data_IF_252548019827
#
_entry.id   IF_252548019827
#
_cell.length_a   1.000
_cell.length_b   1.000
_cell.length_c   1.000
_cell.angle_alpha   90.00
_cell.angle_beta   90.00
_cell.angle_gamma   90.00
#
_symmetry.space_group_name_H-M   'P 1'
#
loop_
_entity.id
_entity.type
_entity.pdbx_description
1 polymer ?
#
# COMPACT_ATOMS: atom_id res chain seq x y z
N UNK A 1 -26.36 32.45 41.66
CA UNK A 1 -26.03 31.77 40.71
C UNK A 1 -25.25 30.57 40.97
N UNK A 2 -24.56 30.09 41.98
CA UNK A 2 -23.50 29.33 42.18
C UNK A 2 -24.04 28.42 42.88
N UNK A 3 -25.02 27.62 42.83
CA UNK A 3 -25.42 26.13 43.23
C UNK A 3 -25.97 25.19 42.65
N UNK A 4 -25.05 25.54 40.87
CA UNK A 4 -25.66 24.55 39.96
C UNK A 4 -24.38 23.73 39.78
N UNK A 5 -23.29 24.75 39.56
CA UNK A 5 -21.78 23.88 39.47
C UNK A 5 -21.33 22.95 40.05
N UNK A 6 -21.62 22.86 41.64
CA UNK A 6 -20.82 22.15 42.45
C UNK A 6 -21.76 20.61 42.03
N UNK A 7 -23.01 20.19 41.51
CA UNK A 7 -23.97 19.16 41.20
C UNK A 7 -23.36 18.36 40.01
N UNK A 8 -22.25 19.03 39.38
CA UNK A 8 -21.81 18.21 37.70
C UNK A 8 -20.38 17.60 38.25
N UNK A 9 -19.89 18.26 39.53
CA UNK A 9 -18.41 17.89 39.37
C UNK A 9 -18.45 15.91 40.32
N UNK A 10 -19.61 15.74 39.81
CA UNK A 10 -19.54 14.24 40.69
C UNK A 10 -19.44 12.75 39.76
N UNK A 11 -19.25 13.70 38.70
CA UNK A 11 -19.63 12.58 37.65
C UNK A 11 -18.54 11.72 36.97
N UNK A 12 -17.98 11.07 37.19
CA UNK A 12 -16.79 10.40 36.32
C UNK A 12 -17.23 9.71 35.14
N UNK A 13 -17.15 10.01 33.98
CA UNK A 13 -17.39 9.30 32.95
C UNK A 13 -16.91 10.25 31.94
N UNK A 14 -16.84 8.70 30.60
CA UNK A 14 -16.17 9.40 29.28
C UNK A 14 -17.10 9.29 28.15
N UNK A 15 -17.56 10.28 27.59
CA UNK A 15 -18.21 10.05 26.45
C UNK A 15 -17.07 10.07 25.71
N UNK A 16 -17.43 9.19 24.46
CA UNK A 16 -17.01 9.46 23.52
C UNK A 16 -17.39 10.12 22.22
N UNK A 17 -17.28 11.58 22.35
CA UNK A 17 -16.84 12.63 21.27
C UNK A 17 -16.26 11.97 19.90
N UNK A 18 -16.39 11.45 19.26
CA UNK A 18 -15.91 10.93 17.80
C UNK A 18 -14.89 9.92 18.03
N UNK A 19 -14.91 8.88 17.40
CA UNK A 19 -14.67 7.54 17.33
C UNK A 19 -12.86 7.44 16.91
N UNK A 20 -12.70 6.63 17.31
CA UNK A 20 -10.79 6.00 17.40
C UNK A 20 -10.12 6.49 18.54
N UNK A 21 -10.74 7.09 19.69
CA UNK A 21 -9.82 6.84 21.17
C UNK A 21 -9.31 5.41 21.83
N UNK A 22 -8.74 5.17 21.67
CA UNK A 22 -8.09 3.86 22.16
C UNK A 22 -8.47 4.04 23.93
N UNK A 23 -7.42 5.58 24.43
CA UNK A 23 -7.74 5.53 26.55
C UNK A 23 -8.17 7.08 26.39
N UNK A 24 -8.44 7.10 27.53
CA UNK A 24 -8.49 8.28 27.52
C UNK A 24 -8.53 8.88 29.36
N UNK A 25 -7.83 9.44 29.32
CA UNK A 25 -7.31 9.90 31.08
C UNK A 25 -8.20 10.87 31.82
N UNK A 26 -9.24 10.63 32.82
CA UNK A 26 -10.11 11.91 33.27
C UNK A 26 -9.35 12.72 33.55
N UNK A 27 -10.05 14.35 33.18
CA UNK A 27 -8.94 15.41 33.80
C UNK A 27 -9.12 15.96 35.25
N UNK A 28 -10.14 15.21 36.06
CA UNK A 28 -10.50 15.87 37.29
C UNK A 28 -9.98 14.60 38.41
N UNK A 29 -8.84 14.64 38.63
CA UNK A 29 -8.59 13.92 39.80
C UNK A 29 -8.83 13.88 41.28
N UNK A 30 -9.71 14.69 41.55
CA UNK A 30 -10.37 15.49 42.97
C UNK A 30 -12.09 14.46 42.48
N UNK A 31 -11.78 13.22 42.90
CA UNK A 31 -13.36 12.69 43.27
C UNK A 31 -13.81 12.95 45.00
N UNK A 32 -15.06 13.44 45.23
CA UNK A 32 -15.44 13.88 46.43
C UNK A 32 -16.49 12.77 46.16
N UNK A 33 -17.05 12.90 47.97
CA UNK A 33 -17.93 11.94 48.17
C UNK A 33 -19.19 12.14 47.33
N UNK A 34 -19.84 11.02 47.25
CA UNK A 34 -21.01 10.64 46.67
C UNK A 34 -20.56 11.06 44.91
N UNK A 35 -19.66 10.68 44.20
CA UNK A 35 -19.14 10.51 43.13
C UNK A 35 -19.50 9.35 42.62
N UNK A 36 -19.72 9.34 41.20
CA UNK A 36 -20.65 7.83 40.63
C UNK A 36 -19.73 7.84 39.09
N UNK A 37 -19.10 6.57 39.32
CA UNK A 37 -18.58 5.79 37.98
C UNK A 37 -19.59 5.41 36.91
N UNK A 38 -19.78 5.88 35.90
CA UNK A 38 -19.85 5.31 34.39
C UNK A 38 -19.37 4.85 33.80
N UNK A 39 -19.45 3.16 33.61
CA UNK A 39 -18.35 2.70 32.24
C UNK A 39 -19.53 2.24 31.40
N UNK A 40 -19.60 2.55 30.29
CA UNK A 40 -20.25 2.35 29.12
C UNK A 40 -19.96 1.04 28.66
N UNK A 41 -21.29 0.58 27.87
CA UNK A 41 -20.74 -1.08 26.77
C UNK A 41 -19.61 -0.57 26.62
N UNK A 42 -17.88 -1.60 26.10
CA UNK A 42 -17.08 -1.91 25.67
C UNK A 42 -15.85 -0.48 26.48
N UNK A 43 -16.15 0.00 27.46
CA UNK A 43 -15.11 0.20 28.31
C UNK A 43 -14.96 -0.25 29.22
N UNK A 44 -13.46 0.15 29.81
CA UNK A 44 -13.13 -0.42 31.29
C UNK A 44 -12.61 1.01 31.74
N UNK A 45 -12.50 0.66 33.24
CA UNK A 45 -12.12 2.14 33.97
C UNK A 45 -11.02 1.39 34.84
N UNK A 46 -10.02 2.51 35.01
CA UNK A 46 -8.48 1.34 35.84
C UNK A 46 -8.63 2.86 36.80
N UNK A 47 -8.51 2.53 37.85
CA UNK A 47 -8.42 3.92 39.13
C UNK A 47 -6.74 3.76 39.24
N UNK A 48 -6.27 4.68 39.49
CA UNK A 48 -4.43 4.31 39.74
C UNK A 48 -4.22 6.23 40.83
N UNK A 49 -3.60 5.52 41.78
CA UNK A 49 -3.25 6.07 42.96
C UNK A 49 -1.82 6.40 43.30
N UNK A 50 -1.29 7.60 43.02
CA UNK A 50 0.51 7.48 43.13
C UNK A 50 1.40 6.78 42.38
N UNK A 51 0.53 6.88 40.61
CA UNK A 51 1.23 6.07 39.42
C UNK A 51 0.80 4.29 39.57
N UNK A 52 0.09 3.91 40.61
CA UNK A 52 0.05 2.47 40.64
C UNK A 52 -1.54 1.95 40.46
N UNK A 53 -1.52 1.08 39.68
CA UNK A 53 -3.01 0.29 39.81
C UNK A 53 -3.29 -0.13 40.58
N UNK A 54 -4.55 0.52 41.06
CA UNK A 54 -5.47 -0.13 42.50
C UNK A 54 -6.60 -0.86 41.99
N UNK A 55 -7.05 -0.54 40.77
CA UNK A 55 -8.27 -1.16 40.58
C UNK A 55 -8.55 -1.40 39.32
N UNK A 56 -9.19 -2.51 38.36
CA UNK A 56 -10.04 -2.47 37.28
C UNK A 56 -10.89 -2.81 36.97
N UNK A 57 -11.73 -2.37 36.50
CA UNK A 57 -12.98 -2.47 36.55
C UNK A 57 -13.80 -2.71 34.90
N UNK A 58 -14.48 -4.20 34.53
CA UNK A 58 -14.44 -4.16 33.09
C UNK A 58 -15.96 -4.33 32.77
N UNK A 59 -16.93 -4.54 33.99
CA UNK A 59 -18.24 -4.40 33.63
C UNK A 59 -18.60 -3.23 33.71
N UNK A 60 -19.94 -2.92 32.53
CA UNK A 60 -20.51 -1.54 32.44
C UNK A 60 -21.57 -1.47 33.46
N UNK A 61 -21.95 -0.19 34.10
CA UNK A 61 -23.09 0.30 35.09
C UNK A 61 -22.73 1.85 35.61
N UNK A 62 -23.12 2.08 36.27
CA UNK A 62 -23.28 3.20 37.29
C UNK A 62 -22.95 2.77 38.33
N UNK A 63 -22.03 2.71 39.41
CA UNK A 63 -21.58 2.36 40.18
C UNK A 63 -20.91 3.55 41.40
N UNK A 64 -21.27 3.89 42.66
CA UNK A 64 -21.36 4.66 43.99
C UNK A 64 -19.52 4.57 44.26
N UNK A 65 -18.85 5.79 44.05
CA UNK A 65 -17.28 5.14 44.19
C UNK A 65 -17.01 4.83 45.64
N UNK A 66 -17.95 5.60 46.45
CA UNK A 66 -17.64 5.31 47.99
C UNK A 66 -17.70 3.74 48.54
N UNK A 67 -18.95 3.58 47.97
CA UNK A 67 -19.71 2.23 48.11
C UNK A 67 -19.22 0.87 47.73
N UNK A 68 -19.43 1.23 46.28
CA UNK A 68 -18.57 0.08 44.91
C UNK A 68 -17.54 0.13 44.57
N UNK A 69 -16.96 0.96 44.77
CA UNK A 69 -15.46 1.54 43.84
C UNK A 69 -14.34 1.12 45.11
N UNK A 70 -14.47 1.90 45.81
CA UNK A 70 -13.17 2.00 47.41
C UNK A 70 -12.87 0.76 48.02
N UNK A 71 -14.00 0.29 48.20
CA UNK A 71 -14.22 -1.46 48.96
C UNK A 71 -12.60 -2.11 48.21
N UNK A 72 -12.97 -2.16 47.10
CA UNK A 72 -12.41 -2.93 46.14
C UNK A 72 -10.54 -2.82 45.80
N UNK A 73 -10.29 -1.45 45.80
CA UNK A 73 -9.01 -0.86 45.31
C UNK A 73 -7.76 -1.08 46.85
N UNK A 74 -7.14 -1.56 46.78
CA UNK A 74 -6.45 -2.20 47.54
C UNK A 74 -5.51 -1.38 48.39
N UNK A 75 -4.81 -0.38 48.38
CA UNK A 75 -4.72 0.56 49.04
C UNK A 75 -5.60 1.73 49.59
N UNK A 76 -6.55 1.97 48.82
CA UNK A 76 -7.52 2.75 49.37
C UNK A 76 -8.27 2.32 49.96
N UNK A 77 -9.03 1.28 50.91
CA UNK A 77 -9.80 -0.16 51.37
C UNK A 77 -10.07 1.00 52.74
N UNK A 78 -9.44 1.72 53.27
CA UNK A 78 -9.18 2.50 55.13
C UNK A 78 -9.57 3.78 54.43
N UNK A 79 -9.82 4.37 52.82
CA UNK A 79 -9.95 5.71 52.71
C UNK A 79 -11.21 6.14 53.23
N UNK A 80 -11.61 7.27 54.29
CA UNK A 80 -12.42 7.50 54.24
C UNK A 80 -12.88 9.48 53.69
N UNK A 81 -14.06 9.71 53.25
CA UNK A 81 -14.29 10.80 52.57
C UNK A 81 -14.68 11.93 53.83
N UNK A 82 -13.48 12.55 54.43
CA UNK A 82 -14.14 13.74 54.97
C UNK A 82 -14.94 15.06 54.48
N UNK A 83 -15.24 16.03 55.06
CA UNK A 83 -16.21 17.29 54.69
C UNK A 83 -15.82 17.63 54.09
N UNK A 84 -14.15 17.74 53.77
CA UNK A 84 -13.29 18.58 52.46
C UNK A 84 -12.06 18.16 52.01
N UNK A 85 -12.24 16.66 52.23
CA UNK A 85 -10.96 15.80 51.88
C UNK A 85 -11.28 14.97 50.38
N UNK A 86 -11.27 15.43 49.27
CA UNK A 86 -11.19 15.04 48.15
C UNK A 86 -10.37 13.29 47.99
N UNK A 87 -10.59 12.62 47.41
CA UNK A 87 -9.78 11.42 47.08
C UNK A 87 -8.89 11.99 45.35
N UNK A 88 -7.60 11.81 45.87
CA UNK A 88 -7.02 12.27 44.59
C UNK A 88 -6.52 10.67 43.63
N UNK A 89 -7.48 10.28 42.77
CA UNK A 89 -7.04 9.05 42.25
C UNK A 89 -7.12 9.74 40.44
N UNK A 90 -6.63 8.95 39.43
CA UNK A 90 -6.51 9.22 38.11
C UNK A 90 -7.00 8.14 37.57
N UNK A 91 -8.71 8.18 36.79
CA UNK A 91 -9.06 7.37 36.03
C UNK A 91 -8.69 7.24 34.71
N UNK A 92 -8.42 5.92 34.28
CA UNK A 92 -8.24 5.93 32.82
C UNK A 92 -9.26 5.10 32.38
N UNK A 93 -10.14 5.68 31.43
CA UNK A 93 -10.88 4.72 30.72
C UNK A 93 -9.93 4.12 29.38
N UNK A 94 -10.48 3.23 29.64
CA UNK A 94 -9.90 2.36 27.82
C UNK A 94 -11.42 1.65 26.92
N UNK A 95 -10.82 1.68 25.50
CA UNK A 95 -11.54 1.33 25.16
C UNK A 95 -11.84 0.14 24.32
N UNK A 96 -12.26 -0.99 24.81
CA UNK A 96 -12.06 -2.63 24.17
C UNK A 96 -12.56 -2.56 23.06
N UNK A 97 -13.24 -2.20 22.31
CA UNK A 97 -13.60 -1.95 21.27
C UNK A 97 -12.84 -2.71 20.32
N UNK A 98 -12.79 -3.03 19.00
CA UNK A 98 -12.27 -2.91 17.76
C UNK A 98 -12.40 -1.98 16.77
N UNK A 99 -11.40 -1.26 16.35
CA UNK A 99 -11.40 -0.37 15.99
C UNK A 99 -10.67 -0.17 14.12
N UNK A 100 -11.29 0.03 13.26
CA UNK A 100 -10.49 -0.44 12.52
C UNK A 100 -9.97 1.24 12.04
N UNK A 101 -9.05 0.93 11.02
CA UNK A 101 -7.57 1.82 11.00
C UNK A 101 -7.60 1.51 9.11
N UNK A 102 -7.54 2.99 8.48
CA UNK A 102 -7.03 2.84 6.83
C UNK A 102 -5.58 3.21 7.21
N UNK A 103 -4.96 2.67 6.15
CA UNK A 103 -3.20 2.69 6.14
C UNK A 103 -3.33 2.83 5.13
N UNK A 104 -2.04 3.61 4.25
CA UNK A 104 -1.36 3.66 3.13
C UNK A 104 -0.06 4.04 3.13
N UNK A 105 0.90 3.76 2.15
CA UNK A 105 2.70 4.40 2.05
C UNK A 105 2.38 5.44 1.58
N UNK A 106 3.58 6.12 2.66
CA UNK A 106 3.70 7.60 2.41
C UNK A 106 4.76 8.05 1.18
N UNK A 107 4.99 6.68 0.70
CA UNK A 107 5.91 6.81 -0.25
C UNK A 107 5.88 5.82 -1.39
N UNK A 108 6.04 6.03 -2.48
CA UNK A 108 6.12 4.60 -3.35
C UNK A 108 6.95 4.07 -2.90
N UNK A 109 7.24 2.78 -3.03
CA UNK A 109 8.09 1.33 -2.57
C UNK A 109 8.50 1.01 -3.77
N UNK A 110 10.19 1.05 -4.02
CA UNK A 110 11.07 0.81 -5.47
C UNK A 110 10.95 -1.13 -5.12
N UNK A 111 10.30 -1.63 -6.00
CA UNK A 111 10.35 -3.23 -6.01
C UNK A 111 11.40 -3.31 -7.35
N UNK A 112 12.57 -4.15 -6.78
CA UNK A 112 13.52 -4.32 -7.77
C UNK A 112 12.48 -5.63 -8.95
N UNK A 113 12.47 -4.58 -9.68
CA UNK A 113 11.85 -5.97 -11.66
C UNK A 113 12.85 -5.83 -12.24
N UNK A 114 12.64 -7.48 -13.13
CA UNK A 114 13.96 -7.70 -13.99
C UNK A 114 13.55 -6.32 -15.22
N UNK A 115 14.53 -6.00 -15.95
CA UNK A 115 14.69 -4.83 -17.00
C UNK A 115 14.27 -3.44 -16.33
N UNK A 116 14.47 -3.40 -15.24
CA UNK A 116 13.81 -1.85 -14.67
C UNK A 116 15.12 -1.92 -13.66
N UNK A 117 16.25 -1.18 -14.28
CA UNK A 117 17.43 -0.56 -13.47
C UNK A 117 17.01 0.27 -11.82
N UNK A 118 15.76 1.00 -12.15
CA UNK A 118 15.46 2.25 -11.02
C UNK A 118 14.75 1.02 -10.06
N UNK A 119 14.25 -0.09 -10.71
CA UNK A 119 13.19 -0.52 -10.01
C UNK A 119 11.64 -0.12 -10.11
N UNK A 120 10.70 -1.11 -9.92
CA UNK A 120 9.09 -0.75 -10.38
C UNK A 120 8.38 0.21 -8.86
N UNK A 121 8.19 1.27 -8.69
CA UNK A 121 7.56 2.13 -7.66
C UNK A 121 6.49 1.49 -7.29
N UNK A 122 5.77 1.16 -6.11
CA UNK A 122 4.42 1.06 -6.11
C UNK A 122 3.94 1.21 -4.55
N UNK A 123 2.33 1.34 -4.42
CA UNK A 123 2.35 2.24 -3.04
C UNK A 123 1.02 1.56 -2.87
N UNK A 124 0.56 0.91 -2.17
CA UNK A 124 -0.32 0.05 -1.23
C UNK A 124 -0.85 0.45 -0.28
N UNK A 125 -2.46 0.74 0.00
CA UNK A 125 -3.15 0.91 1.08
C UNK A 125 -4.03 -0.30 1.38
N UNK A 126 -4.88 -0.04 2.34
CA UNK A 126 -5.78 -0.91 2.94
C UNK A 126 -6.23 -1.15 4.43
N UNK A 127 -6.37 -1.59 5.17
CA UNK A 127 -7.14 -1.44 6.81
C UNK A 127 -6.12 -3.04 7.49
N UNK A 128 -6.85 -2.11 8.64
CA UNK A 128 -6.12 -2.97 9.92
C UNK A 128 -7.52 -2.73 10.93
N UNK A 129 -7.35 -3.88 11.95
CA UNK A 129 -8.15 -3.80 13.20
C UNK A 129 -7.48 -3.39 14.35
N UNK A 130 -7.32 -2.93 14.85
CA UNK A 130 -6.75 -2.36 16.38
C UNK A 130 -7.34 -2.76 17.83
N UNK A 131 -7.19 -3.01 19.09
CA UNK A 131 -7.94 -3.14 19.89
C UNK A 131 -6.56 -3.28 20.95
N UNK A 132 -7.02 -2.72 22.44
CA UNK A 132 -6.54 -2.70 23.92
C UNK A 132 -6.34 -4.18 24.10
N UNK A 133 -5.25 -4.83 24.71
CA UNK A 133 -5.66 -6.37 25.10
C UNK A 133 -4.56 -6.15 26.28
N UNK A 134 -3.20 -5.68 26.58
CA UNK A 134 -3.24 -5.13 27.57
C UNK A 134 -2.72 -3.71 28.59
N UNK A 135 -3.91 -4.08 29.65
CA UNK A 135 -4.15 -2.86 30.05
C UNK A 135 -2.76 -2.02 30.41
N UNK A 136 -2.10 -3.15 31.88
CA UNK A 136 -0.91 -3.00 32.37
C UNK A 136 0.21 -2.17 31.80
N UNK A 137 0.43 -2.88 29.94
CA UNK A 137 1.49 -2.47 29.55
C UNK A 137 0.98 -0.98 28.60
N UNK A 138 -0.28 -0.92 28.79
CA UNK A 138 -0.69 0.31 27.89
C UNK A 138 -0.21 1.46 29.37
N UNK A 139 -0.88 1.64 30.50
CA UNK A 139 -0.73 2.23 31.45
C UNK A 139 1.37 2.59 31.21
N UNK A 140 1.77 1.79 31.76
CA UNK A 140 3.61 1.75 31.77
C UNK A 140 3.77 2.75 30.52
N UNK A 141 3.66 1.82 29.31
CA UNK A 141 4.19 2.85 28.59
C UNK A 141 3.50 4.09 27.50
N UNK A 142 2.29 4.47 27.66
CA UNK A 142 1.50 5.38 27.19
C UNK A 142 0.94 5.93 27.87
N UNK A 143 -0.10 5.40 28.65
CA UNK A 143 -0.72 6.73 29.70
C UNK A 143 -0.04 7.10 30.26
N UNK A 144 1.05 6.90 31.12
CA UNK A 144 1.78 8.16 31.71
C UNK A 144 2.42 9.19 31.42
N UNK A 145 2.49 9.64 30.15
CA UNK A 145 3.05 10.14 29.22
C UNK A 145 1.71 11.38 28.77
N UNK A 146 0.79 10.80 28.43
CA UNK A 146 -0.25 11.12 27.40
C UNK A 146 -1.46 11.06 28.30
N UNK A 147 -2.76 11.90 27.95
CA UNK A 147 -4.07 11.85 28.45
C UNK A 147 -4.86 11.36 27.41
N UNK A 148 -4.89 10.83 25.99
CA UNK A 148 -4.91 10.27 25.30
C UNK A 148 -4.12 9.61 23.71
N UNK A 149 -4.62 8.72 23.65
CA UNK A 149 -4.16 7.29 22.81
C UNK A 149 -5.47 7.34 21.33
N UNK A 150 -4.82 7.80 19.90
CA UNK A 150 -5.47 7.12 19.23
C UNK A 150 -5.59 6.06 18.40
N UNK A 151 -6.40 5.93 17.58
CA UNK A 151 -5.92 5.08 16.46
C UNK A 151 -5.13 5.87 15.46
N UNK A 152 -4.82 7.37 15.02
CA UNK A 152 -3.73 7.67 14.32
C UNK A 152 -2.47 7.92 15.33
N UNK A 153 -2.43 8.12 16.19
CA UNK A 153 -1.03 7.31 16.65
C UNK A 153 -0.65 6.19 16.63
N UNK A 154 -1.37 5.01 16.72
CA UNK A 154 -1.21 3.85 15.87
C UNK A 154 -0.76 3.68 14.53
N UNK A 155 -1.87 4.21 13.95
CA UNK A 155 -1.48 4.26 12.32
C UNK A 155 0.30 4.94 12.43
N UNK A 156 0.38 6.04 12.68
CA UNK A 156 1.71 6.88 12.57
C UNK A 156 2.96 6.01 13.19
N UNK A 157 3.05 4.99 13.81
CA UNK A 157 3.70 3.96 14.72
C UNK A 157 3.94 3.08 13.96
N UNK A 158 2.70 2.02 12.93
CA UNK A 158 2.45 1.22 12.19
C UNK A 158 3.25 1.33 10.73
N UNK A 159 2.85 2.72 10.00
CA UNK A 159 2.95 3.59 9.13
C UNK A 159 4.29 3.83 8.96
N UNK A 160 5.36 3.94 9.70
CA UNK A 160 6.71 4.50 9.97
C UNK A 160 7.81 2.77 9.61
N UNK A 161 7.24 1.57 9.64
CA UNK A 161 7.67 0.09 9.77
C UNK A 161 7.38 -0.64 8.61
N UNK A 162 5.70 0.19 8.29
CA UNK A 162 5.46 -1.05 6.97
C UNK A 162 5.75 -0.77 5.87
N UNK A 163 6.21 -0.10 5.36
CA UNK A 163 7.68 0.27 3.69
C UNK A 163 8.81 -0.96 4.34
N UNK A 164 9.36 -1.23 4.87
CA UNK A 164 10.16 -2.65 5.31
C UNK A 164 9.45 -3.39 5.61
N UNK A 165 8.41 -3.38 5.98
CA UNK A 165 7.88 -5.23 5.75
C UNK A 165 7.32 -5.57 4.51
N UNK A 166 6.62 -4.61 4.05
CA UNK A 166 5.77 -4.65 2.65
C UNK A 166 7.24 -5.37 1.85
N UNK A 167 8.65 -4.40 1.72
CA UNK A 167 9.18 -5.09 0.79
C UNK A 167 9.93 -6.52 1.12
N UNK A 168 10.07 -6.47 2.77
CA UNK A 168 10.46 -8.16 3.07
C UNK A 168 9.23 -9.16 2.77
N UNK A 169 8.20 -9.03 2.89
CA UNK A 169 7.32 -9.63 2.50
C UNK A 169 7.12 -10.16 1.29
N UNK A 170 7.10 -8.74 0.01
CA UNK A 170 6.83 -8.81 -1.22
C UNK A 170 7.86 -9.78 -1.93
N UNK A 171 9.21 -9.59 -1.31
CA UNK A 171 10.30 -10.44 -1.64
C UNK A 171 10.70 -11.69 -1.21
N UNK A 172 9.41 -12.12 0.11
CA UNK A 172 9.39 -13.83 0.28
C UNK A 172 8.12 -14.55 -0.49
N UNK A 173 6.87 -13.42 -0.67
CA UNK A 173 5.75 -14.13 -1.35
C UNK A 173 5.52 -13.85 -2.36
N UNK A 174 6.21 -12.68 -2.82
CA UNK A 174 5.38 -12.00 -4.44
C UNK A 174 6.03 -12.66 -5.40
N UNK A 175 4.90 -13.81 -6.08
CA UNK A 175 5.32 -14.69 -6.97
C UNK A 175 5.43 -13.94 -8.25
N UNK A 176 4.38 -12.83 -8.52
CA UNK A 176 4.68 -11.96 -9.93
C UNK A 176 4.76 -10.60 -9.59
N UNK A 177 5.76 -9.64 -10.02
CA UNK A 177 5.88 -8.26 -9.57
C UNK A 177 4.81 -7.60 -10.05
N UNK A 178 4.00 -8.23 -11.35
CA UNK A 178 3.47 -7.24 -11.77
C UNK A 178 1.85 -7.87 -11.76
N UNK A 179 1.90 -8.92 -10.60
CA UNK A 179 0.24 -9.47 -10.25
C UNK A 179 0.33 -9.74 -8.73
N UNK A 180 0.80 -8.31 -7.55
CA UNK A 180 1.13 -8.40 -6.44
C UNK A 180 -0.34 -8.55 -5.62
N UNK A 181 -0.95 -8.57 -6.29
CA UNK A 181 -2.77 -8.65 -6.28
C UNK A 181 -2.92 -10.28 -5.78
N UNK A 182 -3.01 -11.04 -6.74
CA UNK A 182 -2.95 -12.48 -6.06
C UNK A 182 -1.75 -13.15 -4.86
N UNK A 183 -1.31 -12.45 -4.25
CA UNK A 183 -0.40 -12.60 -3.14
C UNK A 183 -0.72 -11.76 -2.01
N UNK A 184 -1.32 -10.85 -2.35
CA UNK A 184 -2.15 -10.01 -1.30
C UNK A 184 -2.16 -10.60 0.05
N UNK A 185 -3.13 -11.51 -0.27
CA UNK A 185 -3.68 -12.18 1.66
C UNK A 185 -2.42 -12.64 2.34
N UNK A 186 -1.30 -13.39 1.08
CA UNK A 186 -0.38 -13.79 2.05
C UNK A 186 0.81 -12.90 2.44
N UNK A 187 0.91 -11.86 1.95
CA UNK A 187 1.53 -11.04 2.49
C UNK A 187 0.74 -10.13 3.47
N UNK A 188 -0.36 -10.01 3.49
CA UNK A 188 -1.05 -9.43 4.15
C UNK A 188 -1.23 -10.13 6.02
N UNK A 189 -0.78 -11.41 5.66
CA UNK A 189 -1.27 -11.94 7.02
C UNK A 189 0.77 -12.38 7.77
N UNK A 190 1.10 -11.83 6.79
CA UNK A 190 2.70 -12.00 7.72
C UNK A 190 3.44 -10.77 8.04
N UNK A 191 2.88 -9.89 7.38
CA UNK A 191 2.51 -8.35 7.84
C UNK A 191 2.26 -8.47 9.00
N UNK A 192 0.92 -9.26 9.07
CA UNK A 192 -0.01 -9.19 10.69
C UNK A 192 0.59 -9.22 11.82
N UNK A 193 1.42 -10.63 11.67
CA UNK A 193 1.74 -11.48 12.47
C UNK A 193 3.06 -10.06 13.11
N UNK A 194 3.77 -9.63 12.14
CA UNK A 194 5.37 -9.38 12.35
C UNK A 194 4.43 -7.50 13.87
N UNK A 195 3.27 -7.05 12.86
CA UNK A 195 3.03 -6.23 13.74
C UNK A 195 2.16 -6.10 14.95
N UNK A 196 1.50 -7.03 15.06
CA UNK A 196 0.93 -7.41 16.18
C UNK A 196 1.93 -7.80 17.37
N UNK A 197 2.97 -8.58 17.00
CA UNK A 197 4.18 -8.97 18.07
C UNK A 197 4.92 -7.52 18.51
N UNK A 198 4.78 -6.69 17.88
CA UNK A 198 5.31 -4.95 17.49
C UNK A 198 4.70 -4.33 18.47
N UNK A 199 3.45 -4.85 18.47
CA UNK A 199 2.47 -3.30 19.07
C UNK A 199 1.75 -3.87 20.38
N UNK A 200 2.03 -5.77 20.44
CA UNK A 200 1.57 -6.09 21.52
C UNK A 200 2.96 -5.74 22.66
N UNK A 201 3.96 -5.19 22.62
CA UNK A 201 4.91 -4.64 23.44
C UNK A 201 4.55 -3.49 23.65
N UNK A 202 3.51 -2.71 23.59
CA UNK A 202 2.47 -1.62 23.98
C UNK A 202 1.36 -1.95 24.11
N UNK A 203 0.72 -3.15 24.46
CA UNK A 203 -0.66 -3.75 24.66
C UNK A 203 -2.01 -3.79 23.79
N UNK A 204 -1.03 -3.42 22.55
CA UNK A 204 -2.09 -3.39 21.74
C UNK A 204 -1.98 -4.47 20.50
N UNK A 205 -3.20 -4.96 20.74
CA UNK A 205 -3.67 -5.77 19.68
C UNK A 205 -3.65 -5.41 18.19
N UNK A 206 -3.18 -6.22 17.01
CA UNK A 206 -3.63 -5.94 15.83
C UNK A 206 -4.00 -7.50 15.51
N UNK A 207 -5.22 -6.68 14.09
CA UNK A 207 -6.12 -8.06 13.48
C UNK A 207 -6.63 -7.58 12.12
N UNK A 208 -6.83 -8.42 11.58
CA UNK A 208 -7.39 -8.44 9.81
C UNK A 208 -6.86 -7.24 9.13
N UNK A 209 -4.97 -7.17 9.53
CA UNK A 209 -4.63 -6.73 8.78
C UNK A 209 -4.70 -6.93 6.95
N UNK A 210 -5.00 -5.71 6.49
CA UNK A 210 -5.48 -6.75 4.86
C UNK A 210 -4.72 -5.42 3.85
N UNK A 211 -4.26 -6.07 2.88
CA UNK A 211 -3.88 -5.16 1.53
C UNK A 211 -5.31 -5.32 0.49
N UNK A 212 -5.74 -4.10 0.24
CA UNK A 212 -7.15 -3.75 -0.40
C UNK A 212 -6.57 -3.60 -2.22
N UNK A 213 -5.59 -2.67 -2.12
CA UNK A 213 -4.91 -2.56 -3.54
C UNK A 213 -3.83 -2.27 -3.62
N UNK A 214 -2.56 -2.25 -4.38
CA UNK A 214 -1.34 -2.22 -4.84
C UNK A 214 -1.43 -1.32 -6.00
N UNK A 215 -0.74 -0.32 -6.24
CA UNK A 215 -1.09 1.23 -7.45
C UNK A 215 0.28 1.24 -7.93
N UNK A 216 -0.06 0.66 -9.54
CA UNK A 216 1.44 0.90 -9.45
C UNK A 216 1.68 2.68 -10.72
N UNK A 217 2.71 2.87 -11.02
CA UNK A 217 2.50 4.28 -12.11
C UNK A 217 1.98 4.18 -13.29
N UNK A 218 1.29 4.63 -14.32
CA UNK A 218 0.68 4.54 -15.04
C UNK A 218 1.00 4.06 -16.77
N UNK A 219 2.54 4.86 -16.32
CA UNK A 219 3.38 3.84 -17.80
C UNK A 219 3.46 2.20 -17.18
N UNK A 220 3.67 1.96 -16.12
CA UNK A 220 3.49 0.42 -15.61
C UNK A 220 2.34 0.18 -15.97
N UNK A 221 0.96 0.53 -16.35
CA UNK A 221 -0.18 -0.28 -16.33
C UNK A 221 -0.48 -0.03 -17.76
N UNK A 222 0.14 0.75 -18.71
CA UNK A 222 0.11 0.80 -20.05
C UNK A 222 1.00 -0.42 -20.04
N UNK A 223 2.16 -0.52 -19.90
CA UNK A 223 2.82 -1.91 -20.04
C UNK A 223 2.07 -3.02 -19.94
N UNK A 224 1.76 -3.20 -18.68
CA UNK A 224 0.70 -4.66 -18.22
C UNK A 224 -0.42 -4.38 -19.72
N UNK A 225 -1.23 -3.36 -19.80
CA UNK A 225 -1.81 -3.71 -21.00
C UNK A 225 -1.58 -3.80 -22.78
N UNK A 226 -0.47 -3.61 -22.34
CA UNK A 226 0.14 -3.94 -24.12
C UNK A 226 0.44 -5.38 -24.08
N UNK A 227 1.20 -5.57 -22.86
CA UNK A 227 1.69 -7.29 -22.82
C UNK A 227 0.72 -8.56 -22.66
N UNK A 228 -0.84 -7.63 -22.04
CA UNK A 228 -1.88 -8.62 -21.60
C UNK A 228 -2.72 -8.68 -23.09
N UNK A 229 -2.15 -7.64 -24.12
CA UNK A 229 -2.48 -7.30 -25.16
C UNK A 229 -1.87 -8.42 -26.76
N UNK A 230 -0.69 -8.67 -26.06
CA UNK A 230 0.31 -9.10 -26.96
C UNK A 230 0.32 -10.74 -26.54
N UNK A 231 -0.28 -10.98 -24.98
CA UNK A 231 -0.07 -12.63 -24.64
C UNK A 231 -1.74 -13.16 -25.21
N UNK A 232 -2.77 -11.94 -25.08
CA UNK A 232 -4.24 -12.55 -25.97
C UNK A 232 -4.37 -12.97 -27.59
N UNK A 233 -3.17 -11.96 -28.22
CA UNK A 233 -3.33 -12.23 -29.81
C UNK A 233 -2.77 -13.51 -30.07
N UNK A 234 -1.83 -14.00 -29.00
CA UNK A 234 -1.36 -15.36 -29.53
C UNK A 234 -0.36 -15.29 -30.44
N UNK A 235 -0.34 -14.59 -31.61
CA UNK A 235 0.64 -14.74 -32.46
C UNK A 235 0.77 -13.05 -33.15
N UNK A 236 2.15 -12.52 -33.42
CA UNK A 236 3.02 -11.47 -33.32
C UNK A 236 2.11 -10.90 -34.81
N UNK A 237 1.98 -12.12 -35.62
CA UNK A 237 1.27 -11.05 -36.92
C UNK A 237 -0.12 -10.92 -36.99
N UNK A 238 -0.63 -11.26 -36.22
CA UNK A 238 -2.54 -10.51 -35.50
C UNK A 238 -2.28 -9.63 -34.85
N UNK A 239 -1.50 -9.63 -33.99
CA UNK A 239 -1.16 -8.29 -33.04
C UNK A 239 -0.95 -6.82 -34.18
N UNK A 240 0.05 -7.07 -34.93
CA UNK A 240 0.85 -6.59 -35.90
C UNK A 240 -0.77 -5.56 -36.87
N UNK A 241 -1.78 -6.53 -37.63
CA UNK A 241 -2.75 -6.67 -37.97
C UNK A 241 -3.74 -5.93 -37.26
N UNK A 242 -4.09 -6.49 -36.06
CA UNK A 242 -5.17 -5.35 -35.13
C UNK A 242 -4.68 -3.91 -35.02
N UNK A 243 -3.15 -4.00 -34.15
CA UNK A 243 -2.54 -2.79 -34.06
C UNK A 243 -2.80 -1.97 -35.37
N UNK A 244 -2.51 -2.32 -36.18
CA UNK A 244 -2.60 -1.37 -37.66
C UNK A 244 -3.94 -1.16 -37.77
N UNK A 245 -4.93 -2.05 -38.07
CA UNK A 245 -6.43 -1.77 -37.64
C UNK A 245 -6.80 -0.82 -37.18
N UNK A 246 -6.26 -0.68 -35.98
CA UNK A 246 -6.82 0.30 -34.92
C UNK A 246 -5.99 1.53 -34.88
N UNK A 247 -4.75 1.28 -35.57
CA UNK A 247 -4.42 2.39 -35.94
C UNK A 247 -4.91 3.53 -36.97
N UNK A 248 -5.93 2.41 -38.16
CA UNK A 248 -6.11 2.99 -39.38
C UNK A 248 -7.71 3.82 -38.60
N UNK A 249 -8.20 3.14 -37.91
CA UNK A 249 -9.56 3.83 -37.04
C UNK A 249 -9.07 4.64 -36.24
N UNK A 250 -8.53 5.26 -35.92
CA UNK A 250 -8.34 6.35 -34.54
C UNK A 250 -7.28 7.50 -35.53
N UNK A 251 -7.25 6.88 -36.64
CA UNK A 251 -6.52 7.48 -37.81
C UNK A 251 -6.89 9.08 -38.23
N UNK A 252 -8.02 9.56 -37.81
CA UNK A 252 -8.92 10.35 -38.98
C UNK A 252 -8.51 11.98 -37.82
N UNK A 253 -7.82 12.48 -38.02
CA UNK A 253 -7.36 13.73 -37.90
C UNK A 253 -6.21 13.74 -36.54
N UNK A 254 -4.67 14.30 -37.24
CA UNK A 254 -3.77 14.95 -36.56
C UNK A 254 -2.76 14.35 -36.89
N UNK A 255 -1.64 15.02 -37.86
CA UNK A 255 -0.25 14.83 -38.55
C UNK A 255 1.01 14.60 -37.54
N UNK A 256 1.01 13.47 -37.37
CA UNK A 256 2.65 13.67 -36.93
C UNK A 256 3.22 13.16 -37.77
N UNK A 257 4.84 13.26 -38.20
CA UNK A 257 5.57 12.72 -39.47
C UNK A 257 5.81 10.96 -38.66
N UNK A 258 5.92 10.81 -37.42
CA UNK A 258 6.21 9.83 -37.42
C UNK A 258 5.56 8.80 -37.41
N UNK A 259 4.29 8.46 -37.65
CA UNK A 259 2.60 8.13 -37.80
C UNK A 259 2.73 7.72 -40.04
N UNK A 260 3.13 8.43 -40.30
CA UNK A 260 3.29 8.18 -41.81
C UNK A 260 4.04 7.48 -41.99
N UNK A 261 5.39 7.40 -41.68
CA UNK A 261 6.67 7.08 -42.06
C UNK A 261 6.38 5.21 -41.83
N UNK A 262 5.42 4.60 -40.44
CA UNK A 262 5.60 3.63 -39.85
C UNK A 262 4.38 2.57 -41.35
N UNK A 263 3.62 3.93 -41.46
CA UNK A 263 2.71 3.41 -42.76
C UNK A 263 3.18 3.27 -43.50
N UNK A 264 3.40 3.69 -43.86
CA UNK A 264 4.39 3.87 -45.59
C UNK A 264 5.27 2.69 -45.41
N UNK A 265 6.08 1.92 -44.01
CA UNK A 265 6.71 1.04 -44.25
C UNK A 265 6.17 -0.42 -44.39
N UNK A 266 4.67 -0.39 -43.66
CA UNK A 266 3.91 -1.09 -43.59
C UNK A 266 3.45 -1.26 -44.75
N UNK A 267 3.15 -0.39 -45.11
CA UNK A 267 2.30 -0.90 -46.40
C UNK A 267 3.15 -1.40 -47.59
N UNK A 268 4.60 -1.09 -47.67
CA UNK A 268 5.58 -2.08 -48.29
C UNK A 268 5.32 -3.26 -47.88
N UNK A 269 5.65 -3.65 -46.77
CA UNK A 269 5.38 -4.73 -46.20
C UNK A 269 4.61 -5.70 -46.96
N UNK A 270 3.11 -5.19 -46.66
CA UNK A 270 2.02 -6.30 -47.07
C UNK A 270 1.72 -5.85 -48.43
N UNK A 271 2.06 -5.41 -49.39
CA UNK A 271 2.17 -5.12 -50.61
C UNK A 271 3.38 -6.11 -51.28
N UNK A 272 4.27 -6.16 -50.87
CA UNK A 272 5.02 -7.19 -51.24
C UNK A 272 4.58 -8.83 -51.04
N UNK A 273 3.77 -9.06 -49.49
CA UNK A 273 3.16 -10.40 -49.60
C UNK A 273 2.34 -10.79 -50.29
N UNK A 274 1.46 -9.80 -50.50
CA UNK A 274 0.33 -9.88 -51.34
C UNK A 274 0.83 -9.60 -53.26
N UNK A 275 2.04 -9.13 -53.54
CA UNK A 275 2.47 -9.71 -55.24
C UNK A 275 3.19 -11.23 -54.85
N UNK A 276 3.65 -11.32 -54.29
CA UNK A 276 4.26 -13.10 -53.87
C UNK A 276 3.13 -13.78 -53.78
N UNK A 277 1.60 -13.45 -53.21
CA UNK A 277 0.54 -14.88 -53.20
C UNK A 277 0.03 -14.71 -54.52
N UNK A 278 -0.20 -13.64 -55.57
CA UNK A 278 -0.39 -13.83 -56.54
C UNK A 278 0.27 -14.02 -57.76
N UNK A 279 1.32 -14.43 -57.41
CA UNK A 279 2.11 -15.31 -58.29
C UNK A 279 2.60 -16.43 -58.17
N UNK A 280 1.48 -17.53 -57.51
CA UNK A 280 1.57 -18.68 -58.03
C UNK A 280 0.57 -19.18 -58.57
N UNK A 281 -0.25 -18.59 -59.35
CA UNK A 281 -0.64 -18.86 -60.79
C UNK A 281 -0.89 -18.48 -62.13
N UNK A 282 0.16 -19.18 -62.31
CA UNK A 282 -0.26 -18.73 -64.70
C UNK A 282 1.64 -19.17 -65.24
N UNK A 283 1.48 -19.61 -65.52
CA UNK A 283 2.81 -19.68 -67.16
C UNK A 283 3.17 -19.09 -68.27
N UNK A 284 4.53 -19.18 -68.13
CA UNK A 284 5.05 -19.08 -69.74
C UNK A 284 5.14 -18.02 -69.72
N UNK A 285 5.62 -16.69 -70.80
CA UNK A 285 6.17 -16.67 -71.62
C UNK A 285 7.48 -15.38 -71.99
N UNK A 286 8.13 -16.20 -72.91
CA UNK A 286 9.74 -15.48 -72.97
C UNK A 286 9.55 -14.33 -73.84
N UNK A 287 10.39 -13.33 -73.85
CA UNK A 287 11.38 -12.49 -74.55
C UNK A 287 11.72 -10.98 -74.14
N UNK A 288 13.21 -11.48 -74.14
CA UNK A 288 14.24 -10.33 -74.74
C UNK A 288 14.60 -8.99 -73.86
N UNK A 289 15.74 -8.71 -73.80
CA UNK A 289 16.20 -8.16 -72.98
C UNK A 289 17.09 -6.94 -74.55
N UNK A 290 17.19 -5.48 -74.56
CA UNK A 290 18.74 -5.53 -73.82
C UNK A 290 19.35 -4.67 -72.92
N UNK A 291 20.50 -4.42 -72.29
CA UNK A 291 21.38 -3.91 -71.93
C UNK A 291 21.39 -2.84 -71.97
N UNK A 292 22.10 -2.02 -70.51
CA UNK A 292 23.72 -1.65 -70.69
C UNK A 292 23.82 -0.85 -68.74
N UNK A 293 24.90 -0.87 -68.15
CA UNK A 293 25.25 -0.77 -67.35
C UNK A 293 25.79 -0.99 -66.43
N UNK A 294 27.12 -1.32 -66.34
CA UNK A 294 28.08 -2.40 -65.09
C UNK A 294 28.16 -1.46 -64.12
N UNK A 295 28.71 -1.66 -62.91
CA UNK A 295 29.45 -1.31 -62.34
C UNK A 295 29.66 -2.22 -60.78
N UNK A 296 30.96 -2.98 -61.20
CA UNK A 296 31.07 -3.84 -59.93
C UNK A 296 31.83 -3.21 -58.80
N UNK A 297 30.87 -3.38 -57.72
CA UNK A 297 31.40 -2.73 -56.41
C UNK A 297 31.86 -4.13 -55.63
N UNK A 298 32.76 -4.31 -55.18
CA UNK A 298 33.24 -5.46 -54.65
C UNK A 298 32.50 -5.95 -53.42
N UNK A 299 32.12 -7.18 -53.28
CA UNK A 299 31.50 -7.87 -52.00
C UNK A 299 32.18 -7.63 -50.91
N UNK A 300 32.24 -6.84 -49.86
CA UNK A 300 32.58 -6.63 -48.62
C UNK A 300 32.04 -7.59 -48.00
N UNK A 301 32.37 -7.89 -46.49
CA UNK A 301 31.84 -8.80 -45.41
C UNK A 301 30.39 -8.75 -45.24
N UNK A 302 29.81 -9.54 -45.33
CA UNK A 302 28.11 -9.54 -44.38
C UNK A 302 27.97 -9.14 -42.99
N UNK A 303 29.13 -9.13 -42.63
CA UNK A 303 28.59 -8.33 -41.11
C UNK A 303 30.85 -8.21 -40.69
N UNK A 304 30.70 -7.11 -39.82
CA UNK A 304 31.53 -6.65 -39.52
C UNK A 304 32.48 -7.47 -38.62
N UNK A 305 34.17 -8.29 -39.27
CA UNK A 305 34.74 -8.72 -38.45
C UNK A 305 34.68 -8.65 -36.62
N UNK A 306 34.33 -7.31 -36.63
CA UNK A 306 34.98 -6.36 -35.12
C UNK A 306 33.85 -6.65 -34.11
N UNK A 307 32.54 -6.13 -35.11
CA UNK A 307 31.95 -6.38 -33.83
C UNK A 307 30.10 -6.91 -34.35
N UNK A 308 30.51 -7.57 -34.89
CA UNK A 308 29.35 -8.67 -35.64
C UNK A 308 28.10 -8.23 -36.50
N UNK A 309 28.47 -6.66 -36.67
CA UNK A 309 27.23 -5.93 -37.21
C UNK A 309 26.89 -5.88 -38.64
N UNK A 310 25.51 -6.17 -38.94
CA UNK A 310 25.61 -6.66 -40.93
C UNK A 310 25.84 -5.19 -41.73
N UNK A 311 26.43 -5.54 -42.40
CA UNK A 311 27.40 -4.40 -43.19
C UNK A 311 26.72 -3.89 -44.64
N UNK A 312 25.96 -3.03 -44.86
CA UNK A 312 25.45 -2.80 -45.82
C UNK A 312 26.43 -2.37 -47.64
N UNK A 313 27.65 -2.98 -47.20
CA UNK A 313 28.75 -3.08 -48.57
C UNK A 313 29.31 -1.49 -48.70
N UNK A 314 29.24 -0.57 -47.05
CA UNK A 314 30.01 0.45 -47.29
C UNK A 314 31.48 0.22 -46.62
N UNK A 315 32.81 1.05 -47.15
CA UNK A 315 33.80 1.18 -46.71
C UNK A 315 34.15 0.60 -45.19
N UNK A 316 33.32 1.48 -44.32
CA UNK A 316 33.34 1.51 -43.14
C UNK A 316 32.40 1.16 -42.26
N UNK A 317 32.54 -0.02 -40.87
CA UNK A 317 31.56 0.03 -40.15
C UNK A 317 30.05 0.86 -39.71
N UNK A 318 29.48 0.57 -40.14
CA UNK A 318 28.46 2.13 -39.25
C UNK A 318 28.68 1.92 -38.07
N UNK A 319 28.31 0.83 -37.42
CA UNK A 319 28.63 0.92 -35.80
C UNK A 319 29.68 1.06 -34.56
N UNK A 320 30.69 0.44 -35.38
CA UNK A 320 32.02 0.38 -35.01
C UNK A 320 33.49 1.28 -35.67
N UNK A 321 32.95 2.13 -36.94
CA UNK A 321 33.86 2.44 -37.46
C UNK A 321 35.21 1.49 -38.05
N UNK A 322 35.33 0.10 -37.81
CA UNK A 322 36.07 -0.43 -38.83
C UNK A 322 36.22 -0.56 -40.47
N UNK A 323 37.36 -0.26 -40.70
CA UNK A 323 37.78 -0.77 -42.32
C UNK A 323 37.20 -1.92 -43.10
N UNK A 324 36.11 -1.88 -43.69
CA UNK A 324 35.50 -3.16 -44.18
C UNK A 324 36.12 -3.47 -46.19
N UNK A 325 36.48 -2.80 -46.43
CA UNK A 325 37.24 -2.31 -47.63
C UNK A 325 38.42 -1.97 -48.54
#
# INVERSE_FOLDING_TARGET
>A
MGFLKNQFSNLVEWNENGGGVLFYKFQNQEIKKGSRLIIRPGQDAIFLYNGRVEGIFEDDGDYDIESQIIPFLTTLKSFKFGFNTPLRAEVLFINTKELLVKWGTKNAINLQAPGLPGGMPIRAFGTFNCRIVEHNVVIEKLAGIRQTYTVEDVKERIVASLDQLLMSWISKEGRDMFNLQADARSIAKGIESELDMDMRKLGIGISDFTIESFSYPEEIKKMQEKAAAQSMVGDMDKYTRVAAADGMAKGGNGGGMAADMVGLQMGMALGQQMVNQMNLGGAQTQQTAPAQGAQQGGAGPKFCPDCGTPTTGSKFCGNCGKQLL
#
